data_IF_762122049655
#
_entry.id   IF_762122049655
#
_cell.length_a   1.000
_cell.length_b   1.000
_cell.length_c   1.000
_cell.angle_alpha   90.00
_cell.angle_beta   90.00
_cell.angle_gamma   90.00
#
_symmetry.space_group_name_H-M   'P 1'
#
loop_
_entity.id
_entity.type
_entity.pdbx_description
1 polymer ?
#
# COMPACT_ATOMS: atom_id res chain seq x y z
N UNK A 1 16.97 -8.80 -11.50
CA UNK A 1 17.03 -9.71 -11.16
C UNK A 1 15.40 -9.06 -11.76
N UNK A 2 14.41 -8.57 -11.51
CA UNK A 2 13.18 -8.45 -11.61
C UNK A 2 12.72 -7.87 -13.02
N UNK A 3 14.09 -6.33 -13.55
CA UNK A 3 14.11 -6.52 -14.66
C UNK A 3 14.45 -7.96 -16.06
N UNK A 4 15.28 -8.84 -15.99
CA UNK A 4 14.97 -10.30 -16.46
C UNK A 4 13.69 -11.09 -16.63
N UNK A 5 12.89 -11.06 -15.14
CA UNK A 5 12.04 -11.93 -15.00
C UNK A 5 10.87 -11.00 -16.18
N UNK A 6 10.33 -9.24 -15.83
CA UNK A 6 9.44 -8.58 -16.22
C UNK A 6 9.15 -9.42 -18.07
N UNK A 7 9.69 -9.31 -18.68
CA UNK A 7 9.95 -9.03 -20.16
C UNK A 7 9.35 -10.95 -20.48
N UNK A 8 9.67 -11.69 -19.21
CA UNK A 8 8.15 -13.48 -19.48
C UNK A 8 7.07 -12.89 -19.12
N UNK A 9 6.73 -11.76 -18.51
CA UNK A 9 5.54 -11.77 -17.83
C UNK A 9 4.87 -10.57 -18.06
N UNK A 10 4.79 -10.05 -19.89
CA UNK A 10 4.14 -9.49 -20.33
C UNK A 10 2.51 -9.19 -20.47
N UNK A 11 2.19 -10.26 -20.82
CA UNK A 11 0.45 -10.93 -20.50
C UNK A 11 0.04 -10.75 -19.32
N UNK A 12 0.85 -10.53 -18.51
CA UNK A 12 0.03 -10.70 -16.34
C UNK A 12 0.25 -9.44 -16.29
N UNK A 13 -0.98 -9.52 -14.84
CA UNK A 13 -0.42 -8.03 -14.31
C UNK A 13 0.27 -8.68 -13.08
N UNK A 14 1.84 -8.14 -12.85
CA UNK A 14 2.66 -8.61 -11.37
C UNK A 14 2.50 -7.94 -9.95
N UNK A 15 2.79 -8.60 -9.15
CA UNK A 15 2.27 -7.84 -8.21
C UNK A 15 3.66 -8.10 -7.55
N UNK A 16 4.52 -7.59 -7.30
CA UNK A 16 5.99 -7.59 -6.37
C UNK A 16 5.56 -7.00 -4.84
N UNK A 17 6.01 -8.76 -4.09
CA UNK A 17 6.01 -8.35 -2.61
C UNK A 17 7.02 -7.81 -2.14
N UNK A 18 7.77 -7.01 -1.25
CA UNK A 18 8.66 -6.58 -0.60
C UNK A 18 8.15 -6.18 0.74
N UNK A 19 9.76 -7.01 1.48
CA UNK A 19 9.95 -6.22 2.81
C UNK A 19 10.01 -4.91 3.51
N UNK A 20 9.79 -4.50 4.47
CA UNK A 20 9.84 -2.98 5.16
C UNK A 20 11.42 -2.80 4.60
N UNK A 21 12.35 -3.56 4.82
CA UNK A 21 13.67 -3.57 4.23
C UNK A 21 14.26 -2.75 2.81
N UNK A 22 12.90 -3.53 1.79
CA UNK A 22 13.36 -3.41 0.41
C UNK A 22 12.67 -2.15 -0.18
N UNK A 23 11.44 -1.46 0.55
CA UNK A 23 10.50 -0.53 0.02
C UNK A 23 11.09 0.85 -0.69
N UNK A 24 12.40 0.84 -1.08
CA UNK A 24 13.29 2.27 -1.41
C UNK A 24 13.77 2.21 -2.88
N UNK A 25 14.39 2.99 -3.23
CA UNK A 25 15.25 3.48 -4.15
C UNK A 25 15.00 2.69 -5.80
N UNK A 26 15.95 1.60 -5.86
CA UNK A 26 15.83 0.79 -7.30
C UNK A 26 14.57 -0.17 -7.45
N UNK A 27 13.92 -0.35 -6.39
CA UNK A 27 12.71 -1.10 -6.14
C UNK A 27 11.52 -0.08 -6.97
N UNK A 28 11.18 0.95 -6.27
CA UNK A 28 10.12 1.46 -6.62
C UNK A 28 10.60 2.53 -8.03
N UNK A 29 11.86 2.43 -8.27
CA UNK A 29 11.91 3.16 -9.60
C UNK A 29 11.78 1.91 -10.53
N UNK A 30 12.30 0.28 -10.34
CA UNK A 30 11.56 -0.94 -11.11
C UNK A 30 10.52 -0.55 -11.15
N UNK A 31 9.41 -0.37 -10.46
CA UNK A 31 8.29 -0.79 -10.35
C UNK A 31 7.43 0.63 -11.49
N UNK A 32 8.05 1.69 -10.90
CA UNK A 32 7.66 2.68 -12.07
C UNK A 32 7.53 2.27 -13.67
N UNK A 33 8.91 1.49 -13.65
CA UNK A 33 9.40 1.16 -15.00
C UNK A 33 8.22 0.57 -16.25
N UNK A 34 7.50 -0.46 -15.43
CA UNK A 34 6.75 -1.27 -16.08
C UNK A 34 5.19 -1.27 -15.66
N UNK A 35 4.59 -0.63 -16.76
CA UNK A 35 2.90 -0.69 -16.54
C UNK A 35 2.01 -1.45 -16.46
N UNK A 36 2.91 -2.73 -16.13
CA UNK A 36 1.80 -4.22 -15.58
C UNK A 36 2.79 -4.57 -13.90
N UNK A 37 3.57 -3.68 -13.53
CA UNK A 37 4.11 -4.10 -12.00
C UNK A 37 3.58 -3.44 -11.40
N UNK A 38 2.65 -3.69 -10.59
CA UNK A 38 2.29 -3.27 -8.66
C UNK A 38 3.31 -3.45 -7.75
N UNK A 39 3.23 -2.63 -6.94
CA UNK A 39 4.40 -3.01 -5.29
C UNK A 39 3.36 -2.98 -4.32
N UNK A 40 3.28 -3.98 -3.37
CA UNK A 40 2.70 -4.11 -2.23
C UNK A 40 3.72 -4.22 -1.06
N UNK A 41 4.47 -3.27 -0.27
CA UNK A 41 5.44 -3.50 0.71
C UNK A 41 4.95 -3.08 2.06
N UNK A 42 5.83 -4.15 2.86
CA UNK A 42 5.65 -3.30 4.26
C UNK A 42 6.52 -2.60 4.67
N UNK A 43 6.02 -1.42 5.85
CA UNK A 43 6.82 -0.28 5.51
C UNK A 43 6.36 0.10 7.57
N UNK A 44 8.14 0.68 7.67
CA UNK A 44 8.13 0.92 9.39
C UNK A 44 7.09 1.84 9.66
N UNK A 45 7.18 1.67 11.33
CA UNK A 45 5.34 2.01 11.51
C UNK A 45 6.40 4.34 11.71
N UNK A 46 7.51 4.53 11.52
CA UNK A 46 7.92 5.66 12.11
C UNK A 46 8.50 6.37 10.22
N UNK A 47 7.92 5.28 9.40
CA UNK A 47 7.73 6.32 7.83
C UNK A 47 6.57 7.53 8.09
N UNK A 48 7.21 8.59 7.56
CA UNK A 48 6.16 9.96 7.23
C UNK A 48 5.34 9.93 6.26
N UNK A 49 3.88 10.22 6.83
CA UNK A 49 2.78 9.99 5.88
C UNK A 49 2.30 11.51 5.48
N UNK A 50 1.72 11.76 4.29
CA UNK A 50 1.49 13.47 4.08
C UNK A 50 -0.21 12.94 3.39
N UNK A 51 -1.08 13.82 3.82
CA UNK A 51 -2.22 14.23 2.98
C UNK A 51 -1.68 14.51 1.59
N UNK A 52 -2.87 14.14 0.61
CA UNK A 52 -2.75 14.92 -1.14
C UNK A 52 -2.60 16.19 -1.11
N UNK A 53 -1.71 16.77 -2.50
CA UNK A 53 -1.36 18.06 -1.83
C UNK A 53 -2.87 18.98 -1.78
N UNK A 54 -2.98 19.98 -1.45
CA UNK A 54 -4.17 21.21 -1.16
C UNK A 54 -4.46 21.62 -2.45
N UNK A 55 -5.59 21.99 -2.81
CA UNK A 55 -6.26 22.40 -4.02
C UNK A 55 -5.25 23.92 -4.73
N UNK A 56 -4.59 23.70 -5.82
CA UNK A 56 -4.13 24.72 -6.32
C UNK A 56 -4.81 25.97 -5.96
N UNK A 57 -4.20 26.88 -4.86
CA UNK A 57 -5.17 28.44 -4.59
C UNK A 57 -4.71 29.75 -5.58
N UNK A 58 -5.42 30.27 -6.39
CA UNK A 58 -5.23 31.57 -7.68
C UNK A 58 -4.07 32.53 -6.89
N UNK A 59 -3.32 32.58 -5.47
CA UNK A 59 -2.54 33.19 -4.99
C UNK A 59 -1.17 32.77 -5.53
N UNK A 60 -0.64 33.84 -5.50
CA UNK A 60 0.68 34.10 -6.53
C UNK A 60 1.79 33.20 -4.99
N UNK A 61 2.21 32.13 -5.66
CA UNK A 61 3.40 31.46 -5.04
C UNK A 61 3.33 29.91 -5.59
N UNK A 62 4.20 29.43 -5.00
CA UNK A 62 4.73 27.75 -5.67
C UNK A 62 3.62 26.93 -4.68
N UNK A 63 2.88 26.36 -4.76
CA UNK A 63 1.99 25.60 -4.54
C UNK A 63 2.74 24.22 -3.74
N UNK A 64 2.47 23.74 -2.54
CA UNK A 64 3.08 22.66 -1.47
C UNK A 64 2.64 21.66 -1.95
N UNK A 65 4.08 20.78 -1.86
CA UNK A 65 4.26 19.55 -2.87
C UNK A 65 3.64 18.37 -2.18
N UNK A 66 3.22 19.02 -0.41
CA UNK A 66 2.53 18.05 0.22
C UNK A 66 1.17 18.53 1.11
N UNK A 67 0.58 17.66 1.52
CA UNK A 67 -0.85 17.94 2.62
C UNK A 67 0.31 17.47 3.90
N UNK A 68 -0.64 17.58 5.16
CA UNK A 68 -0.35 17.72 5.93
C UNK A 68 -0.18 16.29 6.35
N UNK A 69 1.21 16.63 7.41
CA UNK A 69 1.14 15.52 7.88
C UNK A 69 -0.17 13.95 8.64
N UNK A 70 -0.02 13.11 8.55
CA UNK A 70 -0.92 12.47 8.68
C UNK A 70 -0.35 11.74 10.17
N UNK A 71 -1.31 11.96 11.27
CA UNK A 71 -1.49 11.23 12.31
C UNK A 71 -2.15 9.59 12.30
N UNK A 72 -1.28 8.32 12.18
CA UNK A 72 -1.60 7.11 11.64
C UNK A 72 -2.84 6.42 12.92
N UNK A 73 -2.49 7.31 14.75
CA UNK A 73 -3.90 6.75 15.36
C UNK A 73 -5.04 7.74 14.84
N UNK A 74 -5.20 8.62 14.30
CA UNK A 74 -6.44 9.48 13.76
C UNK A 74 -6.92 8.84 12.09
N UNK A 75 -6.91 7.65 12.27
CA UNK A 75 -7.04 7.27 10.79
C UNK A 75 -9.16 6.39 11.43
N UNK A 76 -9.59 6.19 10.24
CA UNK A 76 -10.97 5.27 10.28
C UNK A 76 -10.57 4.11 10.25
N UNK A 77 -10.63 3.72 11.21
CA UNK A 77 -10.46 1.95 11.38
C UNK A 77 -11.65 1.31 11.08
N UNK A 78 -11.28 0.21 10.86
CA UNK A 78 -12.77 -0.95 10.37
C UNK A 78 -12.20 -2.47 11.28
N UNK A 79 -13.06 -3.13 12.06
CA UNK A 79 -12.66 -4.72 12.73
C UNK A 79 -12.70 -5.52 11.19
N UNK A 80 -11.63 -6.28 10.86
CA UNK A 80 -11.18 -6.81 10.24
C UNK A 80 -10.73 -8.33 11.05
N UNK A 81 -11.53 -9.15 11.17
CA UNK A 81 -11.16 -10.60 11.87
C UNK A 81 -10.78 -9.97 13.25
N UNK A 82 -9.73 -10.40 14.07
CA UNK A 82 -8.84 -9.98 14.87
C UNK A 82 -8.14 -8.77 15.21
N UNK A 83 -8.34 -8.07 13.78
CA UNK A 83 -7.54 -6.73 13.58
C UNK A 83 -8.24 -5.62 13.37
N UNK A 84 -8.03 -4.08 13.81
CA UNK A 84 -8.55 -2.77 13.11
C UNK A 84 -7.37 -2.41 12.15
N UNK A 85 -8.22 -2.65 11.18
CA UNK A 85 -7.36 -1.58 9.83
C UNK A 85 -8.01 -0.70 9.04
N UNK A 86 -7.03 -0.04 8.93
CA UNK A 86 -7.59 1.87 7.88
C UNK A 86 -6.49 1.65 6.88
N UNK A 87 -7.40 2.22 6.04
CA UNK A 87 -6.96 2.74 4.64
C UNK A 87 -7.18 3.70 4.19
N UNK A 88 -5.79 4.42 3.53
CA UNK A 88 -5.85 6.27 3.02
C UNK A 88 -4.74 6.06 2.14
N UNK A 89 -5.23 6.78 1.17
CA UNK A 89 -4.27 7.35 -0.28
C UNK A 89 -3.50 8.47 0.58
N UNK A 90 -2.17 8.61 0.23
CA UNK A 90 -1.14 9.35 0.93
C UNK A 90 -0.56 9.58 -0.18
N UNK A 91 0.65 10.76 0.39
CA UNK A 91 1.90 11.06 -0.03
C UNK A 91 2.96 10.39 1.37
N UNK A 92 3.91 10.30 0.55
CA UNK A 92 5.19 9.48 0.91
C UNK A 92 6.47 10.04 0.42
N UNK A 93 7.96 10.33 1.03
CA UNK A 93 9.26 10.60 0.85
C UNK A 93 9.96 9.24 -0.31
N UNK A 94 9.02 8.11 0.24
CA UNK A 94 9.57 6.79 -1.14
C UNK A 94 9.03 6.78 -2.21
N UNK A 95 7.85 7.20 -2.53
CA UNK A 95 7.16 7.55 -3.85
C UNK A 95 7.23 8.83 -4.35
N UNK A 96 7.51 9.94 -3.77
CA UNK A 96 8.19 11.00 -4.15
C UNK A 96 7.16 11.93 -3.99
N UNK A 97 6.34 11.92 -5.35
CA UNK A 97 4.84 12.37 -6.05
C UNK A 97 3.79 11.60 -6.19
N UNK A 98 4.28 10.28 -6.58
CA UNK A 98 3.37 9.40 -6.58
C UNK A 98 2.30 9.11 -5.27
N UNK A 99 0.85 9.35 -5.59
CA UNK A 99 0.52 9.02 -4.49
C UNK A 99 0.13 7.37 -4.35
N UNK A 100 0.15 7.06 -3.01
CA UNK A 100 -0.03 5.30 -2.90
C UNK A 100 -0.84 5.37 -1.63
N UNK A 101 -1.62 4.27 -1.01
CA UNK A 101 -2.45 3.35 -0.71
C UNK A 101 -1.54 3.08 0.53
N UNK A 102 -1.75 3.59 2.08
CA UNK A 102 -1.19 2.84 3.26
C UNK A 102 -2.69 1.92 3.35
N UNK A 103 -2.74 0.88 3.76
CA UNK A 103 -2.72 0.26 5.03
C UNK A 103 -2.73 -0.08 6.13
N UNK A 104 -3.30 0.41 6.91
CA UNK A 104 -2.41 0.26 8.75
C UNK A 104 -3.60 -0.89 9.32
N UNK A 105 -2.52 -1.69 9.89
CA UNK A 105 -3.18 -2.61 10.27
C UNK A 105 -2.57 -2.68 11.71
N UNK A 106 -3.65 -2.66 13.29
CA UNK A 106 -3.25 -2.91 14.19
C UNK A 106 -4.13 -3.78 15.30
N UNK A 107 -3.92 -4.58 16.25
CA UNK A 107 -4.36 -5.47 17.53
C UNK A 107 -5.92 -4.41 17.90
N UNK A 108 -4.91 -3.81 18.98
CA UNK A 108 -5.49 -2.96 19.67
C UNK A 108 -5.66 -1.35 19.30
N UNK A 109 -6.66 -0.49 18.78
CA UNK A 109 -7.05 0.56 19.32
C UNK A 109 -6.34 1.45 20.36
N UNK A 110 -6.50 1.02 21.97
CA UNK A 110 -6.42 1.94 22.62
C UNK A 110 -4.78 1.98 22.82
N UNK A 111 -4.09 0.62 22.94
CA UNK A 111 -2.76 0.99 23.43
C UNK A 111 -1.98 0.65 21.84
N UNK A 112 -2.57 0.90 20.61
CA UNK A 112 -1.87 0.70 19.36
C UNK A 112 -0.28 -0.03 19.13
N UNK A 113 -0.60 -1.28 20.13
CA UNK A 113 0.60 -1.60 19.88
C UNK A 113 0.39 -2.99 18.43
N UNK A 114 2.01 -3.08 18.20
CA UNK A 114 1.98 -3.91 17.16
C UNK A 114 1.41 -3.97 15.56
N UNK A 115 1.43 -2.16 15.27
CA UNK A 115 1.30 -1.54 14.12
C UNK A 115 2.10 -2.57 12.87
N UNK A 116 1.67 -2.38 11.83
CA UNK A 116 1.80 -3.11 10.53
C UNK A 116 1.47 -2.16 9.25
N UNK A 117 2.39 -1.28 9.01
CA UNK A 117 1.89 -0.19 7.58
C UNK A 117 2.39 -0.68 6.69
N UNK A 118 1.69 -1.07 5.40
CA UNK A 118 1.84 -1.79 4.18
C UNK A 118 1.21 -0.43 3.02
N UNK A 119 2.25 -0.27 2.08
CA UNK A 119 2.07 0.47 1.24
C UNK A 119 1.57 -0.40 0.00
N UNK A 120 0.60 0.28 -1.02
CA UNK A 120 0.68 -0.53 -2.53
C UNK A 120 0.27 0.78 -3.33
N UNK A 121 0.68 0.27 -4.13
CA UNK A 121 0.76 1.05 -5.28
C UNK A 121 -0.61 0.71 -5.98
N UNK A 122 -1.38 -0.14 -6.21
CA UNK A 122 -2.38 -0.37 -6.63
C UNK A 122 -3.78 0.74 -6.46
N UNK A 123 -4.50 0.90 -7.88
CA UNK A 123 -5.67 1.67 -7.74
C UNK A 123 -7.01 0.89 -6.41
N UNK A 124 -7.04 2.28 -5.70
CA UNK A 124 -7.88 2.08 -4.17
C UNK A 124 -9.33 1.32 -4.85
N UNK A 125 -9.57 0.86 -6.09
CA UNK A 125 -10.87 0.08 -6.16
C UNK A 125 -10.86 -1.53 -5.44
N UNK A 126 -9.72 -1.86 -5.37
CA UNK A 126 -9.56 -3.45 -4.83
C UNK A 126 -8.97 -3.72 -3.80
N UNK A 127 -9.18 -3.14 -2.31
CA UNK A 127 -8.62 -3.71 -1.12
C UNK A 127 -9.89 -3.86 0.05
N UNK A 128 -10.39 -5.19 -0.30
CA UNK A 128 -11.05 -5.88 0.64
C UNK A 128 -9.79 -6.79 1.15
N UNK A 129 -9.53 -6.57 2.95
CA UNK A 129 -8.75 -7.53 3.57
C UNK A 129 -9.77 -9.17 3.98
N UNK A 130 -9.19 -9.85 3.34
CA UNK A 130 -9.67 -11.29 3.71
C UNK A 130 -8.65 -12.41 4.58
N UNK A 131 -8.47 -12.73 5.62
CA UNK A 131 -8.33 -13.68 6.30
C UNK A 131 -8.90 -15.04 5.99
N UNK A 132 -8.64 -15.47 4.55
CA UNK A 132 -9.28 -17.26 4.22
C UNK A 132 -7.90 -17.57 4.15
N UNK A 133 -8.77 -19.16 5.20
CA UNK A 133 -6.68 -20.33 5.26
C UNK A 133 -7.13 -21.43 3.73
N UNK A 134 -7.76 -20.96 2.43
CA UNK A 134 -8.28 -21.51 1.41
C UNK A 134 -7.86 -21.14 0.27
N UNK A 135 -6.25 -21.44 -0.15
CA UNK A 135 -6.13 -20.83 -1.05
C UNK A 135 -6.99 -21.35 -2.40
N UNK A 136 -7.63 -22.69 -2.68
CA UNK A 136 -8.39 -23.13 -4.17
C UNK A 136 -9.42 -22.38 -4.41
N UNK A 137 -10.54 -22.10 -3.01
CA UNK A 137 -11.65 -20.87 -2.85
C UNK A 137 -11.33 -19.46 -3.49
N UNK A 138 -10.04 -18.72 -3.02
CA UNK A 138 -9.52 -17.69 -3.55
C UNK A 138 -9.34 -17.54 -5.01
N UNK A 139 -8.43 -18.84 -5.75
CA UNK A 139 -7.91 -18.93 -7.12
C UNK A 139 -9.15 -18.88 -7.84
N UNK A 140 -10.46 -19.63 -7.33
CA UNK A 140 -11.53 -19.68 -8.31
C UNK A 140 -12.32 -18.34 -7.92
N UNK A 141 -12.42 -17.43 -7.00
CA UNK A 141 -12.73 -15.85 -6.83
C UNK A 141 -11.86 -14.89 -7.28
N UNK A 142 -11.05 -15.03 -7.48
CA UNK A 142 -9.30 -14.52 -7.96
C UNK A 142 -10.08 -14.37 -9.79
N UNK A 143 -10.87 -15.04 -10.67
CA UNK A 143 -11.59 -14.77 -11.19
C UNK A 143 -12.78 -13.47 -12.12
N UNK A 144 -13.10 -13.17 -10.48
CA UNK A 144 -13.40 -11.79 -10.50
C UNK A 144 -13.08 -10.79 -9.44
N UNK A 145 -11.73 -9.88 -10.41
CA UNK A 145 -10.95 -9.08 -9.95
C UNK A 145 -11.45 -8.66 -8.94
N UNK A 146 -10.93 -8.75 -7.36
CA UNK A 146 -10.50 -7.14 -6.37
C UNK A 146 -10.34 -7.66 -4.99
N UNK A 147 -8.81 -8.64 -4.85
CA UNK A 147 -8.50 -9.17 -3.69
C UNK A 147 -7.14 -8.66 -3.52
N UNK A 148 -6.23 -7.62 -2.41
CA UNK A 148 -4.95 -8.14 -2.58
C UNK A 148 -4.34 -8.85 -1.70
N UNK A 149 -3.09 -9.53 -1.79
CA UNK A 149 -2.57 -10.57 -1.37
C UNK A 149 -1.96 -10.20 -0.23
N UNK A 150 -2.16 -9.56 0.70
CA UNK A 150 -2.05 -9.20 1.96
C UNK A 150 -2.28 -10.46 3.00
N UNK A 151 -2.58 -11.53 2.54
CA UNK A 151 -2.30 -12.83 3.21
C UNK A 151 -1.58 -13.39 3.66
N UNK A 152 -0.16 -13.31 2.34
CA UNK A 152 1.43 -13.37 2.23
C UNK A 152 2.00 -13.25 3.63
N UNK A 153 1.52 -11.94 4.04
CA UNK A 153 2.36 -11.66 5.27
C UNK A 153 1.63 -12.05 6.21
N UNK A 154 1.94 -13.02 7.14
CA UNK A 154 1.10 -14.15 7.95
C UNK A 154 0.79 -12.88 8.85
N UNK A 155 -0.08 -12.03 9.12
CA UNK A 155 -0.87 -11.38 10.30
C UNK A 155 -0.71 -12.41 11.49
N UNK A 156 0.20 -13.06 12.02
CA UNK A 156 0.54 -13.73 13.38
C UNK A 156 0.22 -12.65 14.27
#
# INVERSE_FOLDING_TARGET
MIDTVMPLLVECQVILLCDSWYSKGIIIETVKKYDNLELIAAVRCDTVLYDLPPALTDKRGKARLYGDKIDIKNLSYEKVGEYYAATKKVLTNLFEKLPVIITVAVKNLESFDSVRIFISTIAAAILIFSKSTNWEVYLMSLKRINYLPYFTYSIR
#
